data_IF_116991054730
#
_entry.id   IF_116991054730
#
_cell.length_a   1.000
_cell.length_b   1.000
_cell.length_c   1.000
_cell.angle_alpha   90.00
_cell.angle_beta   90.00
_cell.angle_gamma   90.00
#
_symmetry.space_group_name_H-M   'P 1'
#
loop_
_entity.id
_entity.type
_entity.pdbx_description
1 polymer ?
#
# COMPACT_ATOMS: atom_id res chain seq x y z
N UNK A 1 28.43 7.32 2.40
CA UNK A 1 27.02 6.71 2.27
C UNK A 1 26.24 7.14 3.24
N UNK A 2 25.51 7.92 3.32
CA UNK A 2 25.42 8.94 4.89
C UNK A 2 23.77 7.80 5.03
N UNK A 3 24.02 6.67 6.07
CA UNK A 3 23.14 5.69 6.55
C UNK A 3 22.56 6.96 7.68
N UNK A 4 21.20 7.37 6.65
CA UNK A 4 20.39 7.95 7.94
C UNK A 4 19.34 6.66 8.33
N UNK A 5 19.56 6.81 9.64
CA UNK A 5 18.51 5.51 10.33
C UNK A 5 17.32 5.81 9.68
N UNK A 6 16.86 4.36 8.83
CA UNK A 6 15.84 5.05 8.12
C UNK A 6 14.46 4.48 8.93
N UNK A 7 13.54 5.14 9.35
CA UNK A 7 12.30 4.75 10.34
C UNK A 7 11.63 3.72 9.91
N UNK A 8 11.81 2.34 10.26
CA UNK A 8 11.15 1.24 9.45
C UNK A 8 9.50 1.43 9.47
N UNK A 9 8.91 2.48 10.56
CA UNK A 9 7.46 2.61 10.83
C UNK A 9 7.03 3.44 9.57
N UNK A 10 8.07 4.02 8.41
CA UNK A 10 6.82 4.73 7.34
C UNK A 10 7.08 3.51 6.67
N UNK A 11 7.95 2.22 6.47
CA UNK A 11 7.64 1.13 5.30
C UNK A 11 5.95 0.68 5.75
N UNK A 12 5.54 -0.05 7.20
CA UNK A 12 4.33 0.16 7.68
C UNK A 12 3.46 1.05 7.40
N UNK A 13 3.80 2.62 7.89
CA UNK A 13 2.66 3.22 7.07
C UNK A 13 2.07 3.10 5.85
N UNK A 14 3.39 3.27 4.47
CA UNK A 14 3.15 3.15 3.30
C UNK A 14 2.20 1.87 3.23
N UNK A 15 2.55 0.90 3.92
CA UNK A 15 1.80 -0.79 3.20
C UNK A 15 0.51 0.05 3.68
N UNK A 16 0.16 0.17 4.73
CA UNK A 16 -1.48 0.41 5.31
C UNK A 16 -2.42 0.96 4.36
N UNK A 17 -1.38 2.50 4.08
CA UNK A 17 -2.35 3.64 3.66
C UNK A 17 -2.65 3.29 2.03
N UNK A 18 -1.77 2.33 1.27
CA UNK A 18 -1.60 1.98 -0.02
C UNK A 18 -2.51 1.06 0.08
N UNK A 19 -3.35 -0.01 0.98
CA UNK A 19 -4.02 -0.91 0.81
C UNK A 19 -5.40 0.13 1.12
N UNK A 20 -5.50 1.34 2.25
CA UNK A 20 -6.99 2.10 2.75
C UNK A 20 -7.41 2.69 1.43
N UNK A 21 -6.72 2.95 0.25
CA UNK A 21 -6.50 3.19 -0.93
C UNK A 21 -7.48 3.08 -1.67
N UNK A 22 -7.92 1.68 -1.37
CA UNK A 22 -8.50 0.83 -2.55
C UNK A 22 -10.27 0.88 -1.91
N UNK A 23 -10.75 0.57 -0.79
CA UNK A 23 -12.34 0.41 -0.62
C UNK A 23 -12.22 2.36 -0.69
N UNK A 24 -11.39 3.28 -0.04
CA UNK A 24 -11.52 4.54 -0.80
C UNK A 24 -11.94 4.99 -2.12
N UNK A 25 -11.05 4.30 -3.05
CA UNK A 25 -11.72 4.65 -4.50
C UNK A 25 -12.68 3.48 -5.06
N UNK A 26 -12.79 2.66 -4.58
CA UNK A 26 -14.47 1.75 -4.77
C UNK A 26 -15.07 2.92 -4.01
N UNK A 27 -15.39 3.07 -2.64
CA UNK A 27 -16.48 3.93 -2.08
C UNK A 27 -16.74 5.47 -2.73
N UNK A 28 -15.76 6.38 -3.52
CA UNK A 28 -16.03 7.41 -4.06
C UNK A 28 -16.71 7.25 -5.77
N UNK A 29 -16.12 5.88 -6.43
CA UNK A 29 -16.47 5.35 -7.63
C UNK A 29 -18.22 4.99 -7.35
N UNK A 30 -18.70 4.08 -6.58
CA UNK A 30 -20.38 3.97 -5.98
C UNK A 30 -20.57 5.06 -5.45
N UNK A 31 -20.24 6.09 -4.56
CA UNK A 31 -21.13 7.61 -4.64
C UNK A 31 -21.43 8.34 -5.74
N UNK A 32 -20.46 8.10 -6.78
CA UNK A 32 -20.45 9.10 -8.07
C UNK A 32 -20.53 8.64 -9.21
N UNK A 33 -21.26 7.33 -9.30
CA UNK A 33 -21.92 6.22 -10.31
C UNK A 33 -20.66 5.90 -11.17
N UNK A 34 -19.74 6.41 -11.08
CA UNK A 34 -18.63 6.23 -11.92
C UNK A 34 -18.69 4.51 -12.65
N UNK A 35 -19.42 4.80 -13.93
CA UNK A 35 -18.66 3.39 -14.84
C UNK A 35 -17.53 2.98 -15.29
N UNK A 36 -16.82 2.75 -14.07
CA UNK A 36 -15.32 2.05 -13.94
C UNK A 36 -15.71 0.45 -13.76
N UNK A 37 -15.22 -0.13 -15.20
CA UNK A 37 -14.88 -1.41 -15.25
C UNK A 37 -14.15 -2.17 -14.03
N UNK A 38 -15.27 -3.62 -13.61
CA UNK A 38 -14.28 -4.18 -12.78
C UNK A 38 -13.07 -4.42 -12.98
N UNK A 39 -12.78 -4.25 -13.70
CA UNK A 39 -11.02 -4.94 -14.38
C UNK A 39 -10.33 -3.96 -13.75
N UNK A 40 -10.79 -2.49 -13.99
CA UNK A 40 -9.67 -1.22 -13.37
C UNK A 40 -9.79 -1.53 -12.31
N UNK A 41 -10.66 -1.98 -10.88
CA UNK A 41 -10.63 -2.02 -9.54
C UNK A 41 -9.72 -3.55 -9.82
N UNK A 42 -9.67 -4.56 -10.50
CA UNK A 42 -8.98 -5.64 -9.90
C UNK A 42 -7.93 -5.34 -10.17
N UNK A 43 -7.01 -4.65 -11.28
CA UNK A 43 -5.63 -4.23 -11.82
C UNK A 43 -5.35 -3.24 -10.44
N UNK A 44 -6.46 -2.10 -10.25
CA UNK A 44 -5.95 -1.78 -8.74
C UNK A 44 -5.79 -2.10 -8.09
N UNK A 45 -6.32 -3.28 -7.15
CA UNK A 45 -6.63 -4.33 -5.92
C UNK A 45 -5.02 -4.99 -6.59
N UNK A 46 -4.38 -5.35 -7.42
CA UNK A 46 -3.40 -6.67 -7.77
C UNK A 46 -2.48 -5.62 -7.33
N UNK A 47 -2.10 -4.47 -7.78
CA UNK A 47 -0.92 -3.36 -8.09
C UNK A 47 -0.88 -2.73 -6.53
N UNK A 48 -1.77 -2.33 -5.63
CA UNK A 48 -1.86 -1.71 -4.72
C UNK A 48 -1.37 -2.61 -3.32
N UNK A 49 -1.61 -3.97 -3.75
CA UNK A 49 -1.80 -5.10 -2.94
C UNK A 49 0.11 -5.74 -3.26
N UNK A 50 0.19 -5.35 -4.41
CA UNK A 50 1.87 -5.78 -4.00
C UNK A 50 3.02 -4.57 -3.79
N UNK A 51 2.06 -3.12 -4.19
CA UNK A 51 3.07 -2.69 -3.71
C UNK A 51 3.41 -2.33 -2.06
N UNK A 52 2.06 -2.73 -1.16
CA UNK A 52 1.65 -3.14 0.23
C UNK A 52 2.70 -4.46 1.03
N UNK A 53 2.90 -5.31 0.28
CA UNK A 53 3.38 -6.72 0.82
C UNK A 53 4.62 -5.95 0.39
N UNK A 54 5.21 -5.71 -1.20
CA UNK A 54 6.89 -4.95 -1.16
C UNK A 54 6.95 -3.82 0.33
N UNK A 55 6.51 -3.13 0.50
CA UNK A 55 6.63 -2.26 1.90
C UNK A 55 6.10 -3.05 3.05
N UNK A 56 5.35 -3.77 3.61
CA UNK A 56 5.41 -4.97 4.63
C UNK A 56 6.69 -5.69 4.66
N UNK A 57 7.13 -6.60 3.76
CA UNK A 57 8.80 -7.05 3.87
C UNK A 57 9.59 -6.32 4.08
N UNK A 58 9.83 -4.94 3.26
CA UNK A 58 10.63 -4.04 3.58
C UNK A 58 11.14 -3.92 5.56
N UNK A 59 9.73 -3.32 5.57
CA UNK A 59 9.27 -2.88 7.19
C UNK A 59 10.07 -4.33 8.01
N UNK A 60 9.08 -5.70 7.85
CA UNK A 60 10.02 -6.90 8.19
C UNK A 60 11.30 -6.81 8.56
N UNK A 61 12.23 -6.72 7.12
CA UNK A 61 13.82 -7.09 6.94
C UNK A 61 14.02 -6.39 7.89
N UNK A 62 13.95 -4.23 8.32
CA UNK A 62 14.70 -3.72 8.89
C UNK A 62 14.40 -3.61 10.52
N UNK A 63 13.14 -4.16 10.63
CA UNK A 63 12.53 -5.04 11.85
C UNK A 63 13.43 -5.98 12.66
N UNK A 64 13.66 -6.82 11.32
CA UNK A 64 14.36 -8.20 11.86
C UNK A 64 15.89 -8.02 12.34
N UNK A 65 16.66 -7.14 11.13
CA UNK A 65 17.85 -6.46 11.44
C UNK A 65 18.37 -5.87 13.15
N UNK A 66 16.80 -5.69 13.39
CA UNK A 66 17.18 -4.87 14.61
C UNK A 66 17.11 -5.27 16.03
N UNK A 67 16.75 -6.47 15.74
CA UNK A 67 15.79 -7.52 16.78
C UNK A 67 17.47 -8.24 17.32
#
# INVERSE_FOLDING_TARGET
MNTKKENPYVYKWIAILTLALIPISAGIAFVLELNRDAFQFLLMLIGLSAVSLRSWNKYKQIVRQRR
#
